data_IF_424289576436
#
_entry.id   IF_424289576436
#
_cell.length_a   1.000
_cell.length_b   1.000
_cell.length_c   1.000
_cell.angle_alpha   90.00
_cell.angle_beta   90.00
_cell.angle_gamma   90.00
#
_symmetry.space_group_name_H-M   'P 1'
#
loop_
_entity.id
_entity.type
_entity.pdbx_description
1 polymer ?
#
# COMPACT_ATOMS: atom_id res chain seq x y z
N UNK A 1 18.86 -1.50 14.80
CA UNK A 1 17.90 -2.33 15.37
C UNK A 1 16.94 -2.91 14.28
N UNK A 2 15.93 -1.93 14.25
CA UNK A 2 15.21 -1.50 13.74
C UNK A 2 14.91 -1.76 12.26
N UNK A 3 15.66 -1.08 11.88
CA UNK A 3 16.24 -1.10 10.50
C UNK A 3 16.91 -2.53 10.03
N UNK A 4 17.44 -3.81 10.91
CA UNK A 4 17.50 -4.50 10.24
C UNK A 4 16.61 -5.22 10.02
N UNK A 5 15.20 -5.69 11.14
CA UNK A 5 14.40 -5.68 10.83
C UNK A 5 13.06 -5.80 9.93
N UNK A 6 13.10 -4.40 9.83
CA UNK A 6 12.58 -3.92 8.09
C UNK A 6 13.06 -4.42 6.82
N UNK A 7 14.43 -4.70 6.75
CA UNK A 7 14.87 -5.39 5.45
C UNK A 7 14.78 -6.70 5.53
N UNK A 8 14.56 -7.15 6.86
CA UNK A 8 14.27 -8.62 6.69
C UNK A 8 12.84 -9.04 6.08
N UNK A 9 11.82 -8.18 6.60
CA UNK A 9 10.61 -8.14 6.09
C UNK A 9 10.91 -7.45 4.66
N UNK A 10 11.72 -7.02 3.93
CA UNK A 10 11.41 -6.27 2.86
C UNK A 10 12.02 -7.34 1.74
N UNK A 11 12.87 -8.35 2.29
CA UNK A 11 13.28 -9.59 1.32
C UNK A 11 11.91 -10.39 0.96
N UNK A 12 11.40 -10.07 2.03
CA UNK A 12 9.86 -10.79 1.79
C UNK A 12 8.40 -10.60 1.20
N UNK A 13 8.52 -8.75 1.11
CA UNK A 13 7.75 -7.95 0.42
C UNK A 13 8.35 -6.99 -0.47
N UNK A 14 7.39 -5.92 -1.36
CA UNK A 14 7.91 -5.21 -2.16
C UNK A 14 8.45 -3.99 -0.98
N UNK A 15 9.93 -3.39 -1.27
CA UNK A 15 10.61 -2.70 -0.98
C UNK A 15 10.06 -1.44 -0.74
N UNK A 16 9.32 -0.80 -0.13
CA UNK A 16 8.85 0.57 0.29
C UNK A 16 9.83 2.13 0.22
N UNK A 17 10.32 2.34 -0.24
CA UNK A 17 11.24 3.88 -0.06
C UNK A 17 10.37 4.95 -0.03
N UNK A 18 11.31 5.77 0.82
CA UNK A 18 10.47 7.13 1.39
C UNK A 18 11.45 8.74 1.00
N UNK A 19 10.48 9.27 -0.34
CA UNK A 19 11.15 10.31 -0.41
C UNK A 19 10.45 11.31 -0.69
N UNK A 20 10.74 12.91 -0.23
CA UNK A 20 10.04 13.57 0.14
C UNK A 20 8.64 13.88 0.18
N UNK A 21 7.72 12.79 0.97
CA UNK A 21 6.66 12.95 1.23
C UNK A 21 5.81 11.72 -0.01
N UNK A 22 6.87 11.27 -0.62
CA UNK A 22 6.19 10.11 -1.94
C UNK A 22 7.14 9.34 -1.62
N UNK A 23 6.75 7.70 -1.62
CA UNK A 23 6.89 6.38 -1.58
C UNK A 23 6.93 5.62 -3.14
N UNK A 24 8.11 4.72 -3.18
CA UNK A 24 8.56 4.16 -4.27
C UNK A 24 8.26 2.76 -4.26
N UNK A 25 7.85 2.09 -4.46
CA UNK A 25 7.41 0.65 -4.15
C UNK A 25 8.31 -0.36 -5.06
N UNK A 26 9.11 -1.10 -4.59
CA UNK A 26 9.77 -2.08 -5.75
C UNK A 26 9.97 -3.64 -5.53
N UNK A 27 10.35 -4.43 -6.50
CA UNK A 27 10.14 -5.43 -6.34
C UNK A 27 11.51 -6.07 -5.61
N UNK A 28 11.72 -7.30 -5.41
CA UNK A 28 13.00 -7.70 -4.83
C UNK A 28 14.17 -7.22 -6.13
N UNK A 29 14.05 -7.40 -7.32
CA UNK A 29 14.87 -6.81 -8.15
C UNK A 29 14.72 -5.54 -8.23
N UNK A 30 14.42 -4.83 -7.28
CA UNK A 30 14.81 -3.04 -7.68
C UNK A 30 13.73 -2.85 -8.58
N UNK A 31 13.19 -3.03 -8.99
CA UNK A 31 12.49 -2.36 -10.16
C UNK A 31 11.18 -1.67 -9.34
N UNK A 32 11.24 -0.39 -9.93
CA UNK A 32 10.02 0.01 -9.28
C UNK A 32 8.98 0.09 -10.01
N UNK A 33 7.70 -0.89 -9.37
CA UNK A 33 6.30 -1.40 -9.61
C UNK A 33 5.33 -0.25 -9.41
N UNK A 34 5.58 1.00 -8.26
CA UNK A 34 4.39 1.32 -8.50
C UNK A 34 5.13 2.82 -7.30
N UNK A 35 4.04 3.98 -7.32
CA UNK A 35 5.10 4.97 -6.81
C UNK A 35 3.27 4.71 -5.94
N UNK A 36 3.95 5.48 -4.45
CA UNK A 36 2.22 6.06 -3.68
C UNK A 36 2.90 7.67 -3.40
N UNK A 37 2.01 8.13 -3.74
CA UNK A 37 1.84 9.99 -3.22
C UNK A 37 1.79 10.09 -1.93
N UNK A 38 2.36 11.45 -1.16
CA UNK A 38 1.78 11.96 -0.49
C UNK A 38 0.67 12.09 0.04
N UNK A 39 -0.20 12.53 -1.16
CA UNK A 39 -1.66 12.51 -0.90
C UNK A 39 -2.77 11.39 -1.06
N UNK A 40 -1.78 9.93 -1.04
CA UNK A 40 -2.82 8.45 -1.17
C UNK A 40 -2.93 8.56 -2.74
N UNK A 41 -2.38 8.98 -3.40
CA UNK A 41 -2.69 8.72 -5.10
C UNK A 41 -1.54 7.48 -5.51
N UNK A 42 -2.45 6.50 -5.92
CA UNK A 42 -1.34 5.18 -5.92
C UNK A 42 -1.34 5.01 -7.43
N UNK A 43 0.31 5.15 -8.04
CA UNK A 43 0.54 5.03 -9.35
C UNK A 43 1.21 3.28 -9.59
N UNK A 44 1.18 2.96 -11.04
CA UNK A 44 1.77 1.85 -10.99
C UNK A 44 3.47 2.86 -11.89
N UNK A 45 4.19 1.46 -12.22
CA UNK A 45 5.35 2.09 -12.61
C UNK A 45 5.60 2.61 -13.94
N UNK A 46 4.55 2.53 -14.64
CA UNK A 46 4.35 3.71 -15.69
C UNK A 46 3.97 5.11 -15.47
N UNK A 47 3.62 5.48 -13.94
CA UNK A 47 3.13 6.32 -13.37
C UNK A 47 1.43 6.68 -14.12
N UNK A 48 0.65 5.60 -13.94
CA UNK A 48 -0.77 5.55 -14.58
C UNK A 48 -1.33 5.87 -12.70
N UNK A 49 -2.53 6.23 -12.69
CA UNK A 49 -3.09 6.17 -11.80
C UNK A 49 -3.70 4.89 -11.79
N UNK A 50 -3.98 3.96 -10.28
CA UNK A 50 -4.36 3.09 -10.16
C UNK A 50 -5.00 2.98 -8.98
N UNK A 51 -5.42 3.79 -8.16
CA UNK A 51 -5.79 4.27 -7.12
C UNK A 51 -5.88 5.27 -5.70
N UNK A 52 -6.42 4.98 -5.03
CA UNK A 52 -6.37 5.90 -4.00
C UNK A 52 -6.20 5.44 -2.47
N UNK A 53 -5.38 5.47 -1.26
CA UNK A 53 -5.69 5.63 -0.38
C UNK A 53 -5.59 6.72 0.17
N UNK A 54 -7.44 7.00 1.29
CA UNK A 54 -7.94 7.66 1.73
C UNK A 54 -6.97 7.64 3.21
N UNK A 55 -6.70 9.15 3.99
CA UNK A 55 -6.53 8.94 5.25
C UNK A 55 -7.50 8.26 6.11
N UNK A 56 -8.29 8.11 6.34
CA UNK A 56 -9.40 7.72 6.97
C UNK A 56 -9.49 5.99 6.38
N UNK A 57 -9.00 5.32 5.47
CA UNK A 57 -8.63 3.82 5.83
C UNK A 57 -9.38 3.75 4.24
N UNK A 58 -9.75 4.09 3.60
CA UNK A 58 -11.00 4.01 2.59
C UNK A 58 -9.70 4.27 1.27
N UNK A 59 -10.18 2.50 0.62
CA UNK A 59 -9.16 2.40 -0.32
C UNK A 59 -10.30 2.39 -1.90
N UNK A 60 -9.56 3.34 -2.72
CA UNK A 60 -10.37 3.27 -4.31
C UNK A 60 -9.56 2.66 -5.54
N UNK A 61 -10.20 2.58 -6.25
CA UNK A 61 -9.65 2.12 -7.65
C UNK A 61 -9.32 3.73 -8.44
N UNK A 62 -8.88 3.25 -9.76
CA UNK A 62 -8.38 4.37 -10.48
C UNK A 62 -9.79 5.36 -11.02
N UNK A 63 -10.49 4.41 -10.52
CA UNK A 63 -12.13 5.43 -11.17
C UNK A 63 -12.73 5.85 -9.78
N UNK A 64 -12.06 6.04 -9.29
CA UNK A 64 -12.78 6.07 -6.95
C UNK A 64 -13.49 5.46 -6.91
N UNK A 65 -13.83 4.03 -7.16
CA UNK A 65 -14.74 3.18 -6.22
C UNK A 65 -14.18 2.64 -5.75
N UNK A 66 -14.91 2.40 -4.55
CA UNK A 66 -14.63 1.83 -3.17
C UNK A 66 -13.83 0.44 -3.24
N UNK A 67 -12.89 -0.27 -3.01
CA UNK A 67 -12.67 -1.47 -3.11
C UNK A 67 -12.74 -1.82 -2.20
N UNK A 68 -12.01 -1.35 -0.34
CA UNK A 68 -11.71 -1.79 0.55
C UNK A 68 -11.34 -0.51 1.79
N UNK A 69 -11.67 -1.20 2.85
CA UNK A 69 -11.02 -0.52 4.09
C UNK A 69 -9.83 -1.11 4.95
N UNK A 70 -9.49 0.04 5.31
CA UNK A 70 -8.27 -0.26 6.39
C UNK A 70 -8.65 -0.11 7.27
N UNK A 71 -9.17 -0.68 8.78
CA UNK A 71 -9.78 -0.16 9.98
C UNK A 71 -8.39 0.17 10.49
N UNK A 72 -8.49 1.35 11.91
CA UNK A 72 -7.14 1.69 12.92
C UNK A 72 -6.24 0.37 13.83
N UNK A 73 -7.27 -0.52 13.77
CA UNK A 73 -6.90 -2.07 14.31
C UNK A 73 -6.40 -2.88 13.46
N UNK A 74 -6.28 -2.31 12.31
CA UNK A 74 -5.50 -3.09 11.33
C UNK A 74 -6.30 -4.06 10.47
N UNK A 75 -7.67 -4.44 10.48
CA UNK A 75 -8.51 -5.09 10.17
C UNK A 75 -8.67 -4.71 8.64
N UNK A 76 -9.09 -5.48 7.81
CA UNK A 76 -8.86 -5.09 5.91
C UNK A 76 -10.31 -6.00 5.72
N UNK A 77 -10.84 -4.97 4.98
CA UNK A 77 -11.94 -5.35 4.36
C UNK A 77 -13.03 -5.08 3.14
N UNK A 78 -13.03 -5.93 2.59
CA UNK A 78 -13.11 -5.60 0.65
C UNK A 78 -14.49 -4.55 0.72
N UNK A 79 -14.70 -4.11 -0.01
CA UNK A 79 -15.74 -3.28 -0.63
C UNK A 79 -17.55 -3.62 0.01
N UNK A 80 -17.40 -4.59 0.74
CA UNK A 80 -18.71 -4.92 1.01
C UNK A 80 -18.76 -4.95 2.33
N UNK A 81 -17.20 -4.91 2.88
CA UNK A 81 -17.04 -4.41 4.19
C UNK A 81 -16.91 -6.31 5.10
N UNK A 82 -16.66 -7.09 3.93
CA UNK A 82 -15.89 -8.72 4.50
C UNK A 82 -14.42 -8.50 4.79
N UNK A 83 -14.33 -9.20 5.90
CA UNK A 83 -12.85 -9.11 6.42
C UNK A 83 -12.36 -9.80 5.40
N UNK A 84 -10.80 -9.76 5.07
CA UNK A 84 -10.32 -10.15 3.90
C UNK A 84 -8.65 -10.55 4.52
N UNK A 85 -8.18 -10.01 5.30
CA UNK A 85 -7.15 -9.61 6.03
C UNK A 85 -7.00 -8.91 7.31
N UNK A 86 -5.75 -8.80 7.92
CA UNK A 86 -5.61 -8.24 9.01
C UNK A 86 -3.85 -7.55 9.12
N UNK A 87 -3.40 -6.93 9.36
CA UNK A 87 -2.22 -6.23 9.48
C UNK A 87 -1.87 -5.19 10.27
N UNK A 88 -1.25 -5.77 11.68
CA UNK A 88 -1.52 -5.35 12.82
C UNK A 88 0.07 -4.25 13.21
N UNK A 89 0.20 -3.18 12.83
CA UNK A 89 1.59 -2.35 13.32
C UNK A 89 1.43 -2.37 11.96
N UNK A 90 1.30 -2.16 11.03
CA UNK A 90 1.93 -1.80 9.55
C UNK A 90 1.22 -0.60 9.15
N UNK A 91 2.24 -0.05 8.61
CA UNK A 91 1.80 1.39 7.83
C UNK A 91 0.68 0.96 6.86
N UNK A 92 -0.23 2.18 7.24
CA UNK A 92 -1.69 2.47 6.22
C UNK A 92 -1.10 1.70 4.62
N UNK A 93 -0.57 2.54 4.06
CA UNK A 93 0.34 2.40 2.57
C UNK A 93 0.15 1.35 2.39
N UNK A 94 1.10 0.52 2.83
CA UNK A 94 1.78 -0.91 2.92
C UNK A 94 0.66 -1.69 2.80
N UNK A 95 -0.35 -1.73 4.07
CA UNK A 95 -1.41 -2.51 3.72
C UNK A 95 -2.05 -2.31 2.74
N UNK A 96 -2.67 -1.29 2.54
CA UNK A 96 -3.11 -0.81 1.17
C UNK A 96 -2.87 -1.50 -0.33
N UNK A 97 -1.42 -1.77 -0.21
CA UNK A 97 -0.71 -1.59 -1.34
C UNK A 97 -0.58 -3.00 -1.55
N UNK A 98 -0.16 -4.03 -0.36
CA UNK A 98 -0.32 -5.35 -0.51
C UNK A 98 -1.60 -6.22 -0.31
N UNK A 99 -2.83 -5.41 -0.04
CA UNK A 99 -4.19 -6.14 -0.38
C UNK A 99 -4.95 -5.84 -1.79
N UNK A 100 -4.64 -4.67 -2.03
CA UNK A 100 -5.22 -3.92 -3.13
C UNK A 100 -5.28 -4.17 -4.59
N UNK A 101 -3.17 -3.60 -4.11
CA UNK A 101 -2.80 -3.49 -5.74
C UNK A 101 -1.73 -3.98 -5.92
N UNK A 102 -1.24 -4.93 -5.59
CA UNK A 102 -0.21 -5.49 -5.60
C UNK A 102 -0.36 -6.96 -6.18
N UNK A 103 0.16 -7.27 -7.50
CA UNK A 103 0.28 -7.94 -8.85
C UNK A 103 0.74 -8.71 -8.72
#
# INVERSE_FOLDING_TARGET
>A
MKRRILLFLAALLPILSMEAGAQSVRNSSYQTIAHIKSDGTVQDGSYRTIGHIKSDGTIQDGSYRTVGHIKSDGTVQDGSYRTIGHADGIPLSWTAFYFFFMK
#
